data_IF_450459133274
#
_entry.id   IF_450459133274
#
_cell.length_a   1.000
_cell.length_b   1.000
_cell.length_c   1.000
_cell.angle_alpha   90.00
_cell.angle_beta   90.00
_cell.angle_gamma   90.00
#
_symmetry.space_group_name_H-M   'P 1'
#
loop_
_entity.id
_entity.type
_entity.pdbx_description
1 polymer ?
#
# COMPACT_ATOMS: atom_id res chain seq x y z
N UNK A 1 19.02 40.87 -35.51
CA UNK A 1 19.33 39.83 -35.33
C UNK A 1 18.86 39.56 -34.05
N UNK A 2 18.28 38.11 -33.70
CA UNK A 2 17.54 37.87 -32.74
C UNK A 2 18.62 37.07 -31.43
N UNK A 3 18.79 37.51 -30.26
CA UNK A 3 18.87 36.72 -28.95
C UNK A 3 18.00 37.39 -27.93
N UNK A 4 17.28 36.96 -27.20
CA UNK A 4 16.14 36.24 -26.67
C UNK A 4 16.98 35.80 -25.28
N UNK A 5 16.49 36.16 -24.48
CA UNK A 5 16.30 35.58 -22.88
C UNK A 5 17.49 35.98 -21.36
N UNK A 6 16.60 36.91 -20.59
CA UNK A 6 16.77 35.89 -19.27
C UNK A 6 15.90 36.73 -18.36
N UNK A 7 15.70 35.29 -17.42
CA UNK A 7 14.87 35.43 -15.95
C UNK A 7 13.96 36.43 -15.44
N UNK A 8 13.19 35.97 -14.96
CA UNK A 8 12.79 34.68 -13.99
C UNK A 8 11.18 34.96 -13.94
N UNK A 9 10.80 33.44 -13.69
CA UNK A 9 9.40 33.53 -13.50
C UNK A 9 9.92 33.21 -11.85
N UNK A 10 9.10 33.58 -10.60
CA UNK A 10 8.78 33.33 -9.80
C UNK A 10 7.32 31.75 -9.21
N UNK A 11 7.75 30.95 -9.90
CA UNK A 11 6.40 29.85 -9.78
C UNK A 11 6.91 29.13 -8.41
N UNK A 12 6.63 30.02 -7.07
CA UNK A 12 6.56 29.19 -6.12
C UNK A 12 5.11 28.95 -5.85
N UNK A 13 4.74 27.65 -6.81
CA UNK A 13 4.14 26.66 -6.71
C UNK A 13 4.18 25.83 -5.11
N UNK A 14 3.43 26.23 -4.34
CA UNK A 14 3.39 25.66 -3.20
C UNK A 14 2.77 23.84 -2.92
N UNK A 15 3.84 22.86 -2.91
CA UNK A 15 3.53 21.82 -3.01
C UNK A 15 2.46 21.65 -1.60
N UNK A 16 1.36 22.01 -1.85
CA UNK A 16 0.76 21.45 -0.59
C UNK A 16 0.86 19.73 -1.28
N UNK A 17 0.75 18.74 -0.30
CA UNK A 17 0.57 17.09 -0.07
C UNK A 17 -0.59 17.24 -0.12
N UNK A 18 -1.45 16.90 -1.46
CA UNK A 18 -2.79 16.06 -1.44
C UNK A 18 -2.83 15.27 -1.04
N UNK A 19 -2.99 15.15 0.71
CA UNK A 19 -4.05 14.19 1.05
C UNK A 19 -5.31 14.44 0.76
N UNK A 20 -5.86 12.90 0.76
CA UNK A 20 -7.29 12.51 0.67
C UNK A 20 -7.06 12.13 -0.98
N UNK A 21 -6.84 11.05 -1.35
CA UNK A 21 -7.54 10.26 -2.29
C UNK A 21 -7.96 8.97 -2.20
N UNK A 22 -8.39 8.99 -0.80
CA UNK A 22 -8.20 7.10 -0.10
C UNK A 22 -9.07 6.26 -1.02
N UNK A 23 -9.82 6.98 -1.58
CA UNK A 23 -11.36 5.99 -2.23
C UNK A 23 -10.97 5.28 -3.44
N UNK A 24 -10.16 5.89 -3.87
CA UNK A 24 -9.46 5.16 -5.13
C UNK A 24 -8.36 4.53 -5.24
N UNK A 25 -7.38 5.02 -4.16
CA UNK A 25 -6.48 3.72 -3.97
C UNK A 25 -6.77 2.71 -2.70
N UNK A 26 -7.95 2.49 -2.21
CA UNK A 26 -8.85 1.58 -1.35
C UNK A 26 -8.81 0.59 -2.35
N UNK A 27 -9.62 1.17 -3.83
CA UNK A 27 -10.21 -0.02 -4.58
C UNK A 27 -9.20 -0.77 -5.19
N UNK A 28 -8.19 -0.38 -5.38
CA UNK A 28 -6.75 -0.53 -5.68
C UNK A 28 -5.81 -1.50 -5.07
N UNK A 29 -5.70 -0.81 -4.27
CA UNK A 29 -4.87 -1.72 -2.55
C UNK A 29 -5.64 -3.15 -2.43
N UNK A 30 -7.28 -3.40 -1.99
CA UNK A 30 -7.83 -4.32 -2.38
C UNK A 30 -7.46 -4.99 -3.41
N UNK A 31 -7.88 -4.79 -4.84
CA UNK A 31 -7.19 -5.75 -5.54
C UNK A 31 -6.46 -6.29 -5.97
N UNK A 32 -5.42 -5.10 -5.53
CA UNK A 32 -3.70 -6.08 -5.78
C UNK A 32 -3.45 -6.93 -4.19
N UNK A 33 -4.16 -6.76 -3.71
CA UNK A 33 -4.17 -7.83 -2.26
C UNK A 33 -4.74 -8.65 -2.41
N UNK A 34 -5.90 -9.09 -3.00
CA UNK A 34 -7.08 -10.41 -3.35
C UNK A 34 -5.53 -10.99 -4.48
N UNK A 35 -5.58 -10.13 -5.16
CA UNK A 35 -4.53 -11.10 -6.66
C UNK A 35 -3.08 -11.59 -5.79
N UNK A 36 -2.65 -10.86 -4.77
CA UNK A 36 -1.46 -11.58 -3.91
C UNK A 36 -1.57 -12.34 -3.42
N UNK A 37 -2.73 -12.57 -2.37
CA UNK A 37 -2.88 -13.44 -1.94
C UNK A 37 -3.46 -14.89 -2.62
N UNK A 38 -4.21 -14.78 -3.50
CA UNK A 38 -4.81 -15.71 -4.52
C UNK A 38 -3.83 -16.53 -5.43
N UNK A 39 -2.61 -15.39 -5.36
CA UNK A 39 -1.42 -16.15 -5.93
C UNK A 39 -0.12 -17.23 -5.25
N UNK A 40 -0.70 -16.77 -3.67
CA UNK A 40 0.41 -17.26 -2.93
C UNK A 40 0.00 -17.80 -1.68
N UNK A 41 -1.47 -18.61 -1.85
CA UNK A 41 -1.86 -18.99 -0.98
C UNK A 41 -3.46 -20.17 -1.42
N UNK A 42 -3.70 -20.82 -0.35
CA UNK A 42 -5.11 -21.23 -0.99
C UNK A 42 -6.77 -20.78 -0.65
N UNK A 43 -6.08 -19.48 -0.68
CA UNK A 43 -7.63 -19.07 0.08
C UNK A 43 -7.91 -18.10 -1.56
N UNK A 44 -9.21 -18.14 -1.72
CA UNK A 44 -9.50 -18.45 -2.98
C UNK A 44 -10.99 -17.13 -2.60
N UNK A 45 -11.33 -16.81 -1.85
CA UNK A 45 -13.02 -16.49 -1.11
C UNK A 45 -12.35 -15.40 0.18
N UNK A 46 -12.22 -13.93 0.14
CA UNK A 46 -11.67 -13.25 1.16
C UNK A 46 -12.11 -11.67 1.16
N UNK A 47 -12.38 -11.14 2.11
CA UNK A 47 -12.48 -9.85 2.67
C UNK A 47 -11.61 -9.42 2.92
N UNK A 48 -10.92 -8.07 2.61
CA UNK A 48 -10.40 -7.22 2.28
C UNK A 48 -10.74 -6.02 3.37
N UNK A 49 -9.91 -5.54 4.22
CA UNK A 49 -10.26 -4.19 4.84
C UNK A 49 -9.03 -3.09 4.60
N UNK A 50 -8.59 -2.04 3.53
CA UNK A 50 -7.55 -1.41 3.88
C UNK A 50 -7.76 -0.69 5.73
N UNK A 51 -6.86 -0.83 6.68
CA UNK A 51 -6.44 -0.56 7.55
C UNK A 51 -5.83 0.46 7.53
N UNK A 52 -4.87 1.02 7.15
CA UNK A 52 -3.59 2.18 7.20
C UNK A 52 -2.82 2.24 5.58
N UNK A 53 -2.80 3.39 5.40
CA UNK A 53 -2.00 3.52 4.13
C UNK A 53 -1.05 4.92 4.63
N UNK A 54 0.36 4.79 4.43
CA UNK A 54 1.30 5.68 4.70
C UNK A 54 2.35 5.84 4.02
N UNK A 55 2.71 6.89 3.32
CA UNK A 55 3.59 7.01 2.15
C UNK A 55 3.00 6.12 1.03
N UNK A 56 4.09 5.13 0.17
CA UNK A 56 3.82 4.49 -0.55
C UNK A 56 3.16 3.35 0.02
N UNK A 57 3.27 2.63 1.23
CA UNK A 57 2.91 1.60 1.77
C UNK A 57 0.96 1.77 2.17
N UNK A 58 1.22 0.05 2.42
CA UNK A 58 -0.39 -0.07 3.09
C UNK A 58 -0.59 -1.18 3.79
N UNK A 59 -1.40 -1.30 4.77
CA UNK A 59 -1.70 -2.60 5.46
C UNK A 59 -3.34 -2.96 5.51
N UNK A 60 -3.73 -4.13 4.79
CA UNK A 60 -4.65 -4.52 5.24
C UNK A 60 -4.99 -5.63 5.47
N UNK A 61 -5.81 -5.81 6.47
CA UNK A 61 -6.50 -7.07 6.96
C UNK A 61 -7.22 -7.76 5.82
N UNK A 62 -7.07 -9.31 5.74
CA UNK A 62 -7.92 -10.08 5.34
C UNK A 62 -8.56 -11.13 6.18
N UNK A 63 -9.53 -11.24 5.36
CA UNK A 63 -10.05 -12.46 6.64
C UNK A 63 -11.18 -13.48 5.50
N UNK A 64 -10.61 -14.84 5.74
CA UNK A 64 -11.40 -15.36 4.64
C UNK A 64 -12.53 -16.18 5.01
N UNK A 65 -13.37 -15.76 4.11
CA UNK A 65 -14.69 -16.27 4.05
C UNK A 65 -15.41 -17.35 4.65
N UNK A 66 -14.53 -18.08 4.07
CA UNK A 66 -15.12 -19.71 4.67
C UNK A 66 -14.55 -20.21 5.92
N UNK A 67 -15.81 -20.18 7.02
CA UNK A 67 -15.56 -20.26 8.34
C UNK A 67 -14.07 -21.33 8.75
N UNK A 68 -13.35 -21.25 9.85
CA UNK A 68 -12.52 -22.56 10.45
C UNK A 68 -11.45 -22.62 9.24
N UNK A 69 -11.61 -21.56 7.88
CA UNK A 69 -10.26 -22.09 6.83
C UNK A 69 -8.85 -21.97 7.40
N UNK A 70 -8.54 -20.37 8.38
CA UNK A 70 -7.12 -20.20 8.66
C UNK A 70 -7.43 -19.18 9.24
N UNK A 71 -6.53 -18.34 9.74
CA UNK A 71 -6.66 -17.27 10.28
C UNK A 71 -6.94 -15.86 9.91
N UNK A 72 -7.25 -14.77 9.89
CA UNK A 72 -7.24 -13.85 9.99
C UNK A 72 -6.04 -12.96 9.59
N UNK A 73 -5.21 -12.56 8.06
CA UNK A 73 -3.87 -11.97 8.18
C UNK A 73 -3.51 -10.85 7.60
N UNK A 74 -2.31 -10.16 8.05
CA UNK A 74 -2.49 -8.99 7.21
C UNK A 74 -1.27 -9.01 6.20
N UNK A 75 -1.63 -7.91 4.94
CA UNK A 75 -1.06 -8.00 3.65
C UNK A 75 -0.37 -6.85 4.41
N UNK A 76 0.83 -6.59 3.61
CA UNK A 76 1.57 -5.49 3.43
C UNK A 76 1.87 -5.23 1.36
N UNK A 77 1.46 -3.83 1.28
CA UNK A 77 1.78 -3.94 0.20
C UNK A 77 2.55 -2.31 -0.31
N UNK A 78 3.04 -2.23 -1.30
CA UNK A 78 4.09 -0.77 -1.34
C UNK A 78 3.60 -0.64 -3.43
N UNK A 79 3.76 0.68 -3.37
CA UNK A 79 2.95 1.37 -4.69
C UNK A 79 4.38 1.73 -5.03
N UNK A 80 5.27 1.24 -6.29
CA UNK A 80 5.90 2.04 -7.27
C UNK A 80 5.07 2.07 -8.72
N UNK A 81 5.83 3.24 -9.32
CA UNK A 81 4.85 3.85 -10.86
C UNK A 81 3.57 3.82 -10.82
N UNK A 82 2.83 4.37 -8.97
CA UNK A 82 1.47 4.32 -9.62
C UNK A 82 0.41 2.86 -8.77
N UNK A 83 1.75 1.43 -9.07
CA UNK A 83 0.62 0.79 -8.96
C UNK A 83 1.27 -0.03 -7.80
N UNK A 84 0.24 -0.71 -7.29
CA UNK A 84 -0.09 -1.54 -5.98
C UNK A 84 0.68 -2.88 -6.07
N UNK A 85 1.63 -3.44 -5.25
CA UNK A 85 2.13 -4.63 -5.28
C UNK A 85 2.42 -5.36 -4.07
N UNK A 86 1.89 -6.69 -3.76
CA UNK A 86 1.95 -7.49 -2.56
C UNK A 86 3.19 -7.49 -2.17
N UNK A 87 4.08 -7.23 -0.74
CA UNK A 87 4.98 -8.12 -0.22
C UNK A 87 4.83 -9.07 0.69
N UNK A 88 4.17 -8.98 1.35
CA UNK A 88 4.15 -9.76 2.35
C UNK A 88 2.68 -10.51 2.79
N UNK A 89 2.71 -11.49 3.45
CA UNK A 89 1.33 -11.61 4.31
C UNK A 89 1.59 -12.89 5.18
N UNK A 90 0.71 -12.50 6.29
CA UNK A 90 1.05 -13.21 7.28
C UNK A 90 0.22 -13.03 8.91
N UNK A 91 0.10 -13.40 9.75
CA UNK A 91 -0.52 -13.75 11.23
C UNK A 91 0.39 -12.88 12.49
N UNK A 92 1.68 -12.64 11.77
CA UNK A 92 2.80 -12.04 12.64
C UNK A 92 3.97 -11.56 11.94
N UNK A 93 4.97 -10.50 12.23
CA UNK A 93 5.81 -10.37 11.52
C UNK A 93 6.98 -9.73 12.91
N UNK A 94 8.10 -9.75 12.79
CA UNK A 94 9.20 -9.13 13.36
C UNK A 94 9.40 -8.68 13.16
N UNK A 95 10.89 -7.69 13.59
CA UNK A 95 10.85 -6.52 14.13
C UNK A 95 11.81 -6.30 12.75
N UNK A 96 12.83 -7.67 12.28
CA UNK A 96 13.94 -8.08 10.99
C UNK A 96 12.63 -7.78 10.03
N UNK A 97 11.63 -8.37 10.07
CA UNK A 97 11.09 -8.55 8.71
C UNK A 97 10.41 -6.99 8.29
N UNK A 98 10.12 -6.55 8.99
CA UNK A 98 10.17 -4.79 8.96
C UNK A 98 10.70 -3.93 8.20
N UNK A 99 12.23 -4.48 9.12
CA UNK A 99 13.16 -3.79 8.58
C UNK A 99 13.87 -4.08 7.10
N UNK A 100 13.48 -5.47 6.85
CA UNK A 100 14.09 -5.86 5.87
C UNK A 100 12.78 -5.07 4.45
N UNK A 101 11.91 -4.99 4.65
CA UNK A 101 11.28 -4.75 4.00
C UNK A 101 10.99 -3.52 3.77
N UNK A 102 11.39 -2.74 4.51
CA UNK A 102 11.08 -0.96 4.80
C UNK A 102 10.13 -0.51 5.14
N UNK A 103 9.17 -1.61 5.79
CA UNK A 103 7.77 -1.56 6.16
C UNK A 103 7.82 0.13 7.58
N UNK A 104 6.76 1.29 7.13
CA UNK A 104 6.91 1.95 8.46
C UNK A 104 6.79 2.11 9.71
N UNK A 105 7.15 2.31 10.27
CA UNK A 105 6.59 2.08 12.01
C UNK A 105 5.15 1.91 12.33
N UNK A 106 4.66 3.02 11.79
CA UNK A 106 3.45 3.01 12.04
C UNK A 106 2.02 2.16 11.45
N UNK A 107 2.63 1.54 10.45
CA UNK A 107 1.91 0.40 9.64
C UNK A 107 2.09 -1.05 10.18
N UNK A 108 2.76 -0.97 11.47
CA UNK A 108 3.34 -2.36 12.06
C UNK A 108 2.16 -2.32 12.65
N UNK A 109 1.79 -4.45 13.10
CA UNK A 109 0.87 -4.61 13.62
C UNK A 109 1.75 -4.97 14.95
N UNK A 110 0.77 -4.92 15.95
CA UNK A 110 1.06 -5.24 17.47
C UNK A 110 1.76 -6.41 17.88
#
# INVERSE_FOLDING_TARGET
>A
MKKLLLASVLCAAGIMPTGFANGKDDAAIIAATKSYVAANSAITKMNATVEQVAEDFARVKVTPQDAGATDPAWVFLKKKDGKWTGLTFGTSFTTEDYQQLGIPNGLRVP
#
